data_IF_801928729977
#
_entry.id   IF_801928729977
#
_cell.length_a   1.000
_cell.length_b   1.000
_cell.length_c   1.000
_cell.angle_alpha   90.00
_cell.angle_beta   90.00
_cell.angle_gamma   90.00
#
_symmetry.space_group_name_H-M   'P 1'
#
loop_
_entity.id
_entity.type
_entity.pdbx_description
1 polymer ?
#
# COMPACT_ATOMS: atom_id res chain seq x y z
N UNK A 1 23.93 12.50 4.85
CA UNK A 1 22.83 11.75 5.95
C UNK A 1 22.02 11.72 4.49
N UNK A 2 21.81 10.24 5.03
CA UNK A 2 20.80 10.08 3.66
C UNK A 2 19.41 10.37 4.27
N UNK A 3 19.02 11.53 3.29
CA UNK A 3 17.48 11.81 3.43
C UNK A 3 16.83 10.69 3.12
N UNK A 4 16.28 9.88 3.84
CA UNK A 4 15.05 8.78 4.06
C UNK A 4 14.03 9.89 2.80
N UNK A 5 13.22 9.07 1.74
CA UNK A 5 12.56 10.16 1.39
C UNK A 5 10.80 10.01 2.29
N UNK A 6 11.35 10.31 3.46
CA UNK A 6 9.85 10.43 4.42
C UNK A 6 9.01 11.47 4.10
N UNK A 7 8.28 10.79 3.49
CA UNK A 7 7.08 11.59 3.16
C UNK A 7 5.24 11.12 3.65
N UNK A 8 4.59 12.08 4.02
CA UNK A 8 2.88 11.20 4.12
C UNK A 8 2.55 10.16 3.44
N UNK A 9 2.07 9.71 3.49
CA UNK A 9 1.48 8.37 2.74
C UNK A 9 -0.17 8.69 3.32
N UNK A 10 -1.17 8.61 2.17
CA UNK A 10 -2.53 8.09 2.26
C UNK A 10 -3.60 7.43 2.12
N UNK A 11 -4.16 6.47 2.88
CA UNK A 11 -4.96 5.37 2.08
C UNK A 11 -6.27 5.90 2.68
N UNK A 12 -7.27 5.02 1.82
CA UNK A 12 -8.47 5.04 2.24
C UNK A 12 -8.75 3.81 3.43
N UNK A 13 -9.32 4.23 4.16
CA UNK A 13 -9.22 2.71 5.36
C UNK A 13 -9.93 1.57 4.82
N UNK A 14 -11.03 1.78 4.14
CA UNK A 14 -11.49 0.60 3.14
C UNK A 14 -10.94 0.18 2.74
N UNK A 15 -9.57 0.35 1.63
CA UNK A 15 -8.92 -0.21 0.82
C UNK A 15 -7.65 -0.02 1.87
N UNK A 16 -7.14 0.25 2.91
CA UNK A 16 -6.06 -0.50 4.00
C UNK A 16 -6.63 -1.60 4.49
N UNK A 17 -7.73 -1.55 4.56
CA UNK A 17 -7.86 -2.90 5.43
C UNK A 17 -8.27 -4.04 4.52
N UNK A 18 -9.08 -3.92 3.22
CA UNK A 18 -9.05 -4.62 1.72
C UNK A 18 -7.64 -4.76 1.66
N UNK A 19 -6.66 -4.37 1.57
CA UNK A 19 -5.35 -4.98 1.11
C UNK A 19 -4.88 -6.05 2.20
N UNK A 20 -4.51 -5.14 3.79
CA UNK A 20 -4.23 -6.27 4.93
C UNK A 20 -5.18 -7.62 4.94
N UNK A 21 -6.07 -7.24 4.47
CA UNK A 21 -6.94 -8.59 4.24
C UNK A 21 -6.51 -9.82 3.11
N UNK A 22 -6.16 -8.94 2.11
CA UNK A 22 -5.84 -10.33 0.95
C UNK A 22 -4.00 -10.44 1.12
N UNK A 23 -3.63 -9.60 1.60
CA UNK A 23 -2.04 -10.04 2.32
C UNK A 23 -2.39 -11.04 3.35
N UNK A 24 -2.78 -11.02 3.99
CA UNK A 24 -2.98 -12.38 5.18
C UNK A 24 -3.39 -13.66 4.48
N UNK A 25 -4.38 -13.42 3.36
CA UNK A 25 -4.84 -14.61 2.98
C UNK A 25 -3.74 -15.29 1.95
N UNK A 26 -3.15 -14.55 0.89
CA UNK A 26 -2.15 -14.47 0.28
C UNK A 26 -0.72 -15.60 1.19
N UNK A 27 -0.67 -15.29 2.40
CA UNK A 27 0.38 -15.73 3.54
C UNK A 27 0.14 -16.93 4.03
N UNK A 28 -1.22 -17.01 3.96
CA UNK A 28 -1.58 -18.51 4.40
C UNK A 28 -2.17 -19.64 3.53
N UNK A 29 -2.01 -19.23 2.44
CA UNK A 29 -1.77 -20.12 1.11
C UNK A 29 -0.84 -20.90 1.10
N UNK A 30 -0.47 -22.21 0.98
CA UNK A 30 0.39 -23.38 1.59
C UNK A 30 0.58 -24.32 -0.30
N UNK A 31 -0.22 -23.97 -1.11
CA UNK A 31 -0.66 -24.45 -2.26
C UNK A 31 -0.34 -23.65 -3.71
N UNK A 32 0.53 -24.00 -4.62
CA UNK A 32 0.03 -23.17 -6.12
C UNK A 32 -1.58 -23.35 -6.60
N UNK A 33 -2.36 -24.44 -5.66
CA UNK A 33 -3.61 -24.43 -6.48
C UNK A 33 -4.31 -23.29 -5.96
N UNK A 34 -3.92 -23.17 -4.14
CA UNK A 34 -4.53 -22.25 -3.05
C UNK A 34 -4.29 -21.17 -3.68
N UNK A 35 -3.47 -20.92 -4.14
CA UNK A 35 -2.77 -19.64 -4.87
C UNK A 35 -3.51 -19.00 -6.18
N UNK A 36 -3.76 -19.81 -7.24
CA UNK A 36 -4.46 -19.57 -8.49
C UNK A 36 -5.60 -19.80 -8.19
N UNK A 37 -6.44 -19.97 -6.43
CA UNK A 37 -7.41 -20.43 -6.34
C UNK A 37 -7.90 -18.65 -6.20
N UNK A 38 -6.85 -17.78 -5.48
CA UNK A 38 -7.22 -16.26 -5.14
C UNK A 38 -6.85 -15.45 -6.51
N UNK A 39 -6.32 -15.81 -7.17
CA UNK A 39 -5.99 -14.62 -8.80
C UNK A 39 -7.66 -13.80 -8.76
N UNK A 40 -8.33 -14.68 -8.79
CA UNK A 40 -9.84 -14.12 -9.75
C UNK A 40 -10.47 -13.30 -8.25
N UNK A 41 -10.05 -13.21 -7.22
CA UNK A 41 -10.62 -12.77 -5.89
C UNK A 41 -9.90 -11.52 -5.14
N UNK A 42 -8.90 -11.23 -5.33
CA UNK A 42 -7.95 -10.57 -5.35
C UNK A 42 -8.45 -9.19 -6.09
N UNK A 43 -8.24 -8.27 -5.47
CA UNK A 43 -9.21 -6.47 -5.51
C UNK A 43 -8.25 -5.71 -5.67
N UNK A 44 -7.29 -5.67 -4.06
CA UNK A 44 -6.42 -5.01 -4.16
C UNK A 44 -5.03 -4.79 -3.41
N UNK A 45 -4.21 -5.92 -3.75
CA UNK A 45 -2.85 -6.59 -4.26
C UNK A 45 -2.83 -7.45 -4.93
N UNK A 46 -1.47 -7.63 -5.54
CA UNK A 46 -0.99 -8.29 -6.59
C UNK A 46 -0.61 -9.74 -5.74
N UNK A 47 -0.12 -10.46 -6.46
CA UNK A 47 0.67 -11.38 -5.94
C UNK A 47 1.66 -11.30 -6.08
N UNK A 48 2.97 -11.43 -5.30
CA UNK A 48 4.08 -11.60 -5.54
C UNK A 48 4.90 -12.15 -5.94
N UNK A 49 4.70 -12.66 -7.44
CA UNK A 49 5.10 -12.92 -8.41
C UNK A 49 4.04 -13.10 -9.59
N UNK A 50 4.76 -12.78 -10.75
CA UNK A 50 3.94 -13.39 -12.26
C UNK A 50 3.74 -14.23 -12.48
N UNK A 51 2.72 -15.49 -12.25
CA UNK A 51 2.57 -16.80 -13.37
C UNK A 51 3.03 -16.74 -14.96
N UNK A 52 3.19 -15.69 -15.63
CA UNK A 52 3.81 -16.08 -16.44
C UNK A 52 5.29 -16.37 -16.47
N UNK A 53 5.86 -16.35 -15.53
CA UNK A 53 7.44 -16.80 -14.84
C UNK A 53 7.18 -18.08 -14.81
N UNK A 54 6.29 -18.98 -14.19
CA UNK A 54 6.64 -20.25 -13.67
C UNK A 54 6.39 -20.95 -14.40
N UNK A 55 7.02 -22.18 -14.27
CA UNK A 55 6.99 -23.02 -15.39
C UNK A 55 5.97 -24.07 -15.30
N UNK A 56 5.01 -24.26 -16.67
CA UNK A 56 3.92 -24.68 -16.77
C UNK A 56 3.48 -26.13 -16.34
N UNK A 57 4.66 -26.67 -16.02
CA UNK A 57 4.85 -27.45 -15.49
C UNK A 57 4.16 -28.09 -13.94
N UNK A 58 4.43 -27.05 -13.43
CA UNK A 58 3.61 -27.50 -11.99
C UNK A 58 2.00 -27.46 -11.53
N UNK A 59 2.20 -28.82 -10.85
CA UNK A 59 0.85 -28.62 -10.41
C UNK A 59 0.51 -28.20 -9.47
N UNK A 60 -0.84 -28.15 -9.05
CA UNK A 60 -1.79 -27.74 -7.76
C UNK A 60 -1.46 -27.94 -6.86
N UNK A 61 -0.90 -28.90 -6.23
CA UNK A 61 -0.32 -29.71 -5.52
C UNK A 61 1.00 -29.82 -4.45
N UNK A 62 1.69 -28.46 -5.94
CA UNK A 62 3.29 -28.33 -5.17
C UNK A 62 3.14 -27.06 -4.02
N UNK A 63 4.07 -27.61 -3.39
CA UNK A 63 4.08 -26.10 -2.09
C UNK A 63 4.63 -25.10 -2.55
N UNK A 64 3.88 -24.03 -1.33
CA UNK A 64 4.25 -22.26 -2.22
C UNK A 64 4.01 -21.73 -0.81
N UNK A 65 5.05 -20.80 -1.06
CA UNK A 65 5.95 -19.97 0.43
C UNK A 65 5.85 -18.49 -0.25
N UNK A 66 5.25 -17.66 0.06
CA UNK A 66 5.21 -16.42 -0.46
C UNK A 66 6.34 -15.38 -0.22
N UNK A 67 7.64 -16.49 1.00
CA UNK A 67 8.81 -15.06 1.16
C UNK A 67 9.57 -15.85 0.42
N UNK A 68 9.41 -17.17 -0.58
CA UNK A 68 10.48 -17.38 -1.82
C UNK A 68 10.20 -16.64 -3.08
N UNK A 69 9.41 -15.80 -3.08
CA UNK A 69 8.61 -15.44 -4.46
C UNK A 69 9.39 -14.17 -4.63
N UNK A 70 10.17 -13.74 -5.80
CA UNK A 70 11.04 -12.94 -6.26
C UNK A 70 10.37 -12.07 -5.69
N UNK A 71 9.19 -10.60 -5.41
CA UNK A 71 9.04 -9.82 -5.11
C UNK A 71 9.00 -9.44 -4.03
N UNK A 72 9.02 -10.50 -3.05
CA UNK A 72 8.86 -10.86 -1.80
C UNK A 72 10.06 -10.69 -1.28
N UNK A 73 11.25 -11.30 -1.73
CA UNK A 73 12.42 -11.55 -1.64
C UNK A 73 13.16 -9.76 -1.65
N UNK A 74 13.05 -9.44 -2.60
CA UNK A 74 13.62 -8.21 -2.87
C UNK A 74 13.12 -6.80 -2.00
N UNK A 75 11.77 -7.37 -1.38
CA UNK A 75 10.95 -6.25 -0.35
C UNK A 75 9.71 -5.40 -1.34
N UNK A 76 9.69 -5.58 -2.96
CA UNK A 76 8.87 -5.01 -3.72
C UNK A 76 7.32 -5.29 -3.31
N UNK A 77 7.05 -6.31 -2.57
CA UNK A 77 5.90 -6.79 -2.16
C UNK A 77 5.58 -6.79 -0.97
N UNK A 78 4.55 -5.61 -0.08
CA UNK A 78 3.56 -5.60 -1.14
C UNK A 78 3.98 -4.37 -2.11
N UNK A 79 3.07 -3.81 -2.95
CA UNK A 79 3.28 -2.51 -3.16
C UNK A 79 3.24 -1.23 -2.14
N UNK A 80 4.11 -0.52 -2.54
CA UNK A 80 4.55 0.71 -1.80
C UNK A 80 3.06 2.09 -1.53
N UNK A 81 2.90 1.86 -0.46
CA UNK A 81 1.72 2.34 -0.18
C UNK A 81 1.25 4.73 -0.41
N UNK A 82 2.71 4.85 -0.85
CA UNK A 82 3.07 5.84 -1.33
C UNK A 82 2.51 6.16 -2.72
N UNK A 83 2.45 5.22 -3.39
CA UNK A 83 1.61 5.48 -4.74
C UNK A 83 0.02 5.29 -4.79
N UNK A 84 -0.69 5.60 -3.56
CA UNK A 84 -1.91 5.11 -3.59
C UNK A 84 -2.68 6.53 -2.97
N UNK A 85 -1.59 7.44 -2.55
CA UNK A 85 -1.72 9.07 -1.98
C UNK A 85 -2.16 9.40 -3.42
N UNK A 86 -1.69 9.44 -4.56
CA UNK A 86 -0.97 9.96 -5.84
C UNK A 86 -2.60 9.33 -6.59
N UNK A 87 -2.62 8.33 -6.84
CA UNK A 87 -4.21 7.53 -7.40
C UNK A 87 -5.12 7.69 -6.36
N UNK A 88 -5.33 8.38 -5.45
CA UNK A 88 -6.41 8.54 -4.76
C UNK A 88 -6.84 9.76 -4.85
N UNK A 89 -6.08 11.22 -5.33
CA UNK A 89 -6.35 12.19 -5.32
C UNK A 89 -6.24 12.96 -6.63
N UNK A 90 -5.47 12.24 -7.71
CA UNK A 90 -5.48 12.79 -8.81
C UNK A 90 -6.43 13.38 -9.46
N UNK A 91 -7.95 12.29 -9.50
CA UNK A 91 -8.77 13.09 -10.33
C UNK A 91 -10.01 13.75 -8.82
N UNK A 92 -9.03 14.10 -8.21
CA UNK A 92 -9.96 14.73 -7.28
C UNK A 92 -9.64 16.30 -7.21
N UNK A 93 -10.55 16.69 -7.46
CA UNK A 93 -10.79 18.49 -7.20
C UNK A 93 -9.07 19.14 -5.49
N UNK A 94 -9.87 18.23 -5.12
CA UNK A 94 -8.29 18.66 -3.70
C UNK A 94 -7.17 18.73 -4.25
N UNK A 95 -6.57 17.78 -5.64
CA UNK A 95 -4.78 17.43 -5.54
C UNK A 95 -4.91 19.01 -5.83
N UNK A 96 -4.86 20.19 -6.69
CA UNK A 96 -4.54 21.44 -6.88
C UNK A 96 -4.21 22.35 -5.18
N UNK A 97 -5.44 22.17 -4.57
CA UNK A 97 -5.07 22.44 -3.21
C UNK A 97 -4.26 22.07 -2.26
N UNK A 98 -4.06 20.40 -2.51
CA UNK A 98 -3.11 19.72 -1.94
C UNK A 98 -1.82 20.29 -1.83
N UNK A 99 -1.26 20.06 -3.34
CA UNK A 99 -0.10 20.51 -4.02
C UNK A 99 0.30 22.39 -3.52
N UNK A 100 -0.64 22.77 -3.55
CA UNK A 100 -0.45 24.43 -3.45
C UNK A 100 -0.58 24.62 -1.68
N UNK A 101 -1.06 23.79 -0.83
CA UNK A 101 -1.13 24.25 0.84
C UNK A 101 0.42 23.30 1.37
N UNK A 102 0.66 22.23 0.73
CA UNK A 102 1.85 21.50 1.15
C UNK A 102 2.85 21.72 0.41
N UNK A 103 2.88 22.21 -0.67
CA UNK A 103 4.38 21.85 -1.27
C UNK A 103 4.54 20.04 -2.37
N UNK A 104 3.73 19.65 -2.05
CA UNK A 104 3.71 17.97 -2.57
C UNK A 104 4.20 18.05 -4.33
N UNK A 105 4.76 17.08 -4.44
CA UNK A 105 5.24 16.94 -5.61
C UNK A 105 5.36 15.21 -6.12
N UNK A 106 5.21 15.15 -7.36
CA UNK A 106 5.08 14.04 -7.91
C UNK A 106 6.55 13.44 -8.04
N UNK A 107 6.82 12.32 -7.85
CA UNK A 107 8.36 11.93 -7.60
C UNK A 107 8.13 10.55 -8.74
N UNK A 108 8.98 10.43 -10.04
CA UNK A 108 9.18 9.40 -10.53
C UNK A 108 10.39 8.39 -9.88
N UNK A 109 9.44 6.92 -9.72
CA UNK A 109 10.59 5.91 -9.66
C UNK A 109 10.59 5.45 -10.86
N UNK A 110 12.00 4.44 -11.19
CA UNK A 110 12.42 3.87 -11.96
C UNK A 110 11.07 2.36 -12.26
N UNK A 111 10.98 1.44 -10.50
CA UNK A 111 10.46 0.47 -10.62
C UNK A 111 8.83 0.35 -10.20
N UNK A 112 8.74 1.83 -9.01
CA UNK A 112 7.85 1.39 -8.37
C UNK A 112 6.61 2.61 -8.89
N UNK A 113 6.66 3.20 -10.18
CA UNK A 113 6.12 3.94 -10.87
C UNK A 113 5.97 5.36 -10.32
N UNK A 114 5.24 6.50 -10.34
CA UNK A 114 5.04 7.91 -9.56
C UNK A 114 4.47 7.65 -8.10
N UNK A 115 4.87 8.67 -7.59
CA UNK A 115 4.12 8.54 -6.37
C UNK A 115 4.09 9.85 -5.86
N UNK A 116 2.74 10.46 -5.08
CA UNK A 116 3.04 11.87 -4.40
C UNK A 116 3.65 12.04 -3.10
N UNK A 117 4.48 13.03 -3.23
CA UNK A 117 5.77 13.17 -1.61
C UNK A 117 4.84 14.85 -1.10
N UNK A 118 4.64 14.17 -0.12
CA UNK A 118 3.90 15.36 0.92
C UNK A 118 5.26 15.53 1.44
N UNK A 119 5.50 16.42 1.97
CA UNK A 119 6.35 16.89 3.38
C UNK A 119 5.55 16.66 4.44
N UNK A 120 6.88 16.13 5.39
CA UNK A 120 6.27 15.73 6.72
C UNK A 120 6.35 17.15 7.89
N UNK A 121 6.81 17.84 7.36
CA UNK A 121 6.69 19.32 8.36
C UNK A 121 5.06 19.98 7.95
N UNK A 122 4.68 19.69 6.86
CA UNK A 122 3.02 20.15 6.17
C UNK A 122 2.22 19.24 6.61
N UNK A 123 2.62 18.36 8.13
CA UNK A 123 1.22 17.52 8.26
C UNK A 123 0.11 18.67 8.60
N UNK A 124 0.37 19.49 9.05
CA UNK A 124 -1.00 20.68 10.00
C UNK A 124 -1.53 21.35 8.19
N UNK A 125 -0.66 21.28 7.06
CA UNK A 125 -1.29 22.29 6.22
C UNK A 125 -2.08 21.20 5.46
N UNK A 126 -1.74 19.87 5.45
CA UNK A 126 -2.28 17.94 4.74
C UNK A 126 -3.96 18.24 5.24
N UNK A 127 -4.01 18.36 6.52
CA UNK A 127 -4.99 18.19 7.47
C UNK A 127 -5.41 18.85 7.10
N UNK A 128 -5.60 20.48 6.83
CA UNK A 128 -5.96 21.41 7.03
C UNK A 128 -7.08 21.38 5.74
N UNK A 129 -6.33 21.09 4.84
CA UNK A 129 -6.80 20.61 3.43
C UNK A 129 -7.72 19.70 2.82
N UNK A 130 -7.70 18.26 3.96
CA UNK A 130 -8.09 17.04 3.99
C UNK A 130 -9.54 17.76 4.76
N UNK A 131 -9.55 18.35 6.27
CA UNK A 131 -10.87 18.90 6.45
C UNK A 131 -11.85 19.98 5.90
N UNK A 132 -10.98 20.58 4.82
CA UNK A 132 -12.05 21.79 4.35
C UNK A 132 -12.82 20.71 2.80
N UNK A 133 -12.00 19.82 2.59
CA UNK A 133 -13.02 18.82 1.37
C UNK A 133 -13.84 17.85 2.50
N UNK A 134 -14.09 18.31 3.44
CA UNK A 134 -15.00 16.99 4.52
C UNK A 134 -13.90 15.25 4.32
N UNK A 135 -12.68 15.28 4.40
CA UNK A 135 -12.52 14.18 4.61
C UNK A 135 -11.83 14.08 6.17
N UNK A 136 -12.46 13.14 6.78
CA UNK A 136 -11.81 13.00 8.14
C UNK A 136 -10.54 12.17 7.93
N UNK A 137 -9.19 12.63 8.48
CA UNK A 137 -8.17 11.85 8.33
C UNK A 137 -7.74 11.74 9.79
N UNK A 138 -7.38 10.13 9.91
CA UNK A 138 -6.52 9.44 11.11
C UNK A 138 -5.27 9.26 11.07
N UNK A 139 -4.51 9.93 12.06
CA UNK A 139 -3.00 8.95 11.95
C UNK A 139 -3.16 7.83 12.48
N UNK A 140 -2.15 6.91 11.47
CA UNK A 140 -1.85 5.39 12.01
C UNK A 140 -1.48 5.04 13.11
N UNK A 141 -0.80 5.96 13.85
CA UNK A 141 -0.05 5.98 15.34
C UNK A 141 -1.37 5.82 15.75
N UNK A 142 -2.34 6.65 15.67
CA UNK A 142 -3.20 6.83 17.17
C UNK A 142 -3.90 5.47 16.50
N UNK A 143 -4.09 4.55 15.56
CA UNK A 143 -4.67 3.94 15.07
C UNK A 143 -3.93 2.64 15.70
N UNK A 144 -2.88 2.17 15.62
CA UNK A 144 -1.45 1.56 16.24
C UNK A 144 -1.65 1.73 17.83
N UNK A 145 -1.42 2.28 18.16
CA UNK A 145 -2.20 2.53 19.56
C UNK A 145 -3.28 1.86 20.55
N UNK A 146 -4.35 2.80 19.55
CA UNK A 146 -5.55 2.38 20.13
C UNK A 146 -6.07 0.26 20.00
N UNK A 147 -5.13 -0.02 18.89
CA UNK A 147 -5.32 -1.50 18.45
C UNK A 147 -4.09 -2.29 20.09
N UNK A 148 -3.28 -1.87 20.21
CA UNK A 148 -2.28 -2.34 20.82
C UNK A 148 -2.72 -1.78 22.54
N UNK A 149 -3.71 -1.00 22.76
CA UNK A 149 -4.28 -0.85 23.56
C UNK A 149 -5.43 -1.28 24.29
N UNK A 150 -5.50 -2.75 23.22
CA UNK A 150 -5.87 -4.10 23.80
C UNK A 150 -5.15 -5.03 24.20
N UNK A 151 -3.96 -4.70 24.45
CA UNK A 151 -2.93 -5.68 25.12
C UNK A 151 -2.19 -5.08 26.51
N UNK A 152 -2.83 -4.77 27.22
CA UNK A 152 -2.05 -4.25 28.81
C UNK A 152 -1.25 -5.42 29.01
N UNK A 153 -0.35 -5.54 28.92
CA UNK A 153 0.74 -6.27 30.09
C UNK A 153 0.50 -5.39 31.37
#
# INVERSE_FOLDING_TARGET
MWNMHESFCLIEETEGRGRAAEIQTIQSATTLGDVRALIPKLRYVSLPFDFEDQHEDETDDALWHWQEEPAAEDGDWPEMPTAYALRAFEDMSIFDDLVSATGAEIVTTVFSGDYLKIPLDREQDLLAVLARHGIAATRDDAVIYALAGSQDV
#
